data_IF_954674567161
#
_entry.id   IF_954674567161
#
_cell.length_a   1.000
_cell.length_b   1.000
_cell.length_c   1.000
_cell.angle_alpha   90.00
_cell.angle_beta   90.00
_cell.angle_gamma   90.00
#
_symmetry.space_group_name_H-M   'P 1'
#
loop_
_entity.id
_entity.type
_entity.pdbx_description
1 polymer ?
#
# COMPACT_ATOMS: atom_id res chain seq x y z
N UNK A 1 34.63 -15.32 22.59
CA UNK A 1 33.99 -13.34 22.73
C UNK A 1 33.31 -13.95 21.45
N UNK A 2 31.90 -14.42 22.05
CA UNK A 2 30.68 -14.07 20.87
C UNK A 2 30.01 -12.86 21.26
N UNK A 3 30.25 -11.83 19.81
CA UNK A 3 29.89 -10.54 19.81
C UNK A 3 28.21 -10.81 19.97
N UNK A 4 27.35 -10.27 20.82
CA UNK A 4 26.17 -10.07 20.53
C UNK A 4 25.96 -8.92 19.97
N UNK A 5 25.24 -8.90 18.74
CA UNK A 5 25.25 -7.59 18.08
C UNK A 5 23.59 -7.33 18.62
N UNK A 6 23.49 -6.49 19.41
CA UNK A 6 22.46 -5.51 19.52
C UNK A 6 21.77 -5.19 18.50
N UNK A 7 20.76 -6.17 18.28
CA UNK A 7 19.80 -5.76 17.17
C UNK A 7 18.37 -4.79 17.96
N UNK A 8 18.90 -3.66 17.64
CA UNK A 8 17.80 -2.69 17.90
C UNK A 8 16.67 -3.42 17.48
N UNK A 9 15.59 -3.40 17.99
CA UNK A 9 14.18 -3.42 18.13
C UNK A 9 13.57 -2.53 16.89
N UNK A 10 13.41 -3.18 15.76
CA UNK A 10 12.81 -2.30 14.61
C UNK A 10 11.27 -1.97 15.06
N UNK A 11 10.66 -0.62 14.91
CA UNK A 11 9.44 -0.58 15.21
C UNK A 11 8.97 -0.67 13.84
N UNK A 12 7.43 -1.25 13.60
CA UNK A 12 6.35 -1.17 12.12
C UNK A 12 6.41 0.31 11.49
N UNK A 13 6.55 0.08 10.40
CA UNK A 13 7.01 1.66 9.71
C UNK A 13 5.33 2.25 9.82
N UNK A 14 4.15 1.75 9.69
CA UNK A 14 2.55 2.15 10.36
C UNK A 14 2.90 3.11 11.25
N UNK A 15 2.34 4.35 11.22
CA UNK A 15 2.65 5.34 11.77
C UNK A 15 1.67 5.22 13.69
N UNK A 16 0.58 4.41 13.08
CA UNK A 16 -0.87 3.95 13.80
C UNK A 16 -0.35 2.23 14.74
N UNK A 17 0.27 2.07 14.28
CA UNK A 17 1.25 0.64 15.06
C UNK A 17 2.36 1.03 15.85
N UNK A 18 2.58 0.73 17.15
CA UNK A 18 3.67 0.32 17.84
C UNK A 18 4.16 -1.24 18.27
N UNK A 19 3.66 -1.98 17.35
CA UNK A 19 4.58 -3.28 17.30
C UNK A 19 5.87 -3.04 17.08
N UNK A 20 6.30 -4.18 17.48
CA UNK A 20 7.84 -4.14 17.01
C UNK A 20 7.79 -5.51 15.47
N UNK A 21 8.72 -5.02 14.68
CA UNK A 21 9.20 -6.20 13.32
C UNK A 21 9.18 -7.32 13.82
N UNK A 22 8.92 -8.58 13.15
CA UNK A 22 9.69 -9.52 13.29
C UNK A 22 11.32 -9.78 12.68
N UNK A 23 12.16 -10.69 13.30
CA UNK A 23 13.16 -11.00 12.58
C UNK A 23 13.17 -10.77 10.92
N UNK A 24 12.20 -11.57 10.32
CA UNK A 24 12.20 -11.66 8.75
C UNK A 24 10.56 -10.35 8.95
N UNK A 25 10.71 -9.30 8.70
CA UNK A 25 9.82 -8.55 8.08
C UNK A 25 9.24 -8.42 7.08
N UNK A 26 7.48 -8.29 6.49
CA UNK A 26 6.58 -8.47 5.73
C UNK A 26 7.45 -6.93 4.91
N UNK A 27 7.44 -6.50 3.76
CA UNK A 27 7.79 -5.40 2.81
C UNK A 27 6.66 -4.82 2.54
N UNK A 28 6.36 -4.08 3.00
CA UNK A 28 5.36 -2.93 2.38
C UNK A 28 6.01 -1.50 1.01
N UNK A 29 5.22 -0.76 1.26
CA UNK A 29 5.29 -0.06 0.08
C UNK A 29 6.70 0.54 -0.24
N UNK A 30 7.18 1.36 -1.68
CA UNK A 30 8.26 1.79 -1.88
C UNK A 30 8.49 3.39 -1.29
N UNK A 31 9.62 3.33 -0.85
CA UNK A 31 9.54 5.02 -0.33
C UNK A 31 10.36 5.29 -1.33
N UNK A 32 10.36 7.03 -1.19
CA UNK A 32 11.05 7.85 -2.52
C UNK A 32 12.55 7.37 -2.40
N UNK A 33 13.37 6.65 -1.30
CA UNK A 33 14.67 6.59 -1.61
C UNK A 33 14.58 5.24 -2.28
N UNK A 34 13.72 4.49 -2.96
CA UNK A 34 13.66 3.38 -3.68
C UNK A 34 13.53 2.08 -2.54
N UNK A 35 13.63 1.98 -1.28
CA UNK A 35 13.50 1.25 -0.30
C UNK A 35 12.11 0.72 -0.09
N UNK A 36 12.05 -0.20 0.70
CA UNK A 36 10.75 -0.59 0.65
C UNK A 36 10.54 -0.67 2.44
N UNK A 37 9.18 -0.18 2.83
CA UNK A 37 9.09 -0.08 4.38
C UNK A 37 9.41 -1.48 5.18
N UNK A 38 9.50 -1.53 6.23
CA UNK A 38 9.07 -2.91 6.74
C UNK A 38 8.07 -3.16 7.92
N UNK A 39 7.04 -4.00 8.08
CA UNK A 39 6.24 -3.89 8.63
C UNK A 39 5.84 -5.00 9.12
N UNK A 40 5.37 -4.91 10.46
CA UNK A 40 4.80 -6.28 11.49
C UNK A 40 3.66 -7.19 10.25
N UNK A 41 3.51 -8.22 11.36
CA UNK A 41 2.77 -9.42 9.84
C UNK A 41 1.68 -8.74 10.02
N UNK A 42 1.12 -8.52 11.23
CA UNK A 42 -0.65 -7.51 10.59
C UNK A 42 -0.89 -7.01 9.81
N UNK A 43 -0.08 -5.43 9.86
CA UNK A 43 0.07 -4.38 8.76
C UNK A 43 0.53 -4.88 7.28
N UNK A 44 1.50 -5.66 7.14
CA UNK A 44 1.93 -6.48 5.99
C UNK A 44 0.88 -7.22 5.28
N UNK A 45 -0.48 -8.01 6.44
CA UNK A 45 -1.15 -8.93 5.71
C UNK A 45 -2.01 -8.15 4.98
N UNK A 46 -2.33 -6.53 6.00
CA UNK A 46 -3.37 -5.85 5.81
C UNK A 46 -3.00 -5.16 4.53
N UNK A 47 -1.58 -4.32 3.88
CA UNK A 47 -1.13 -4.38 2.87
C UNK A 47 -1.10 -5.31 1.58
N UNK A 48 -0.92 -6.51 2.04
CA UNK A 48 -0.86 -7.14 0.53
C UNK A 48 -1.99 -7.82 0.29
N UNK A 49 -3.42 -7.38 0.55
CA UNK A 49 -4.72 -7.99 0.75
C UNK A 49 -5.13 -6.03 0.30
N UNK A 50 -4.68 -5.41 -0.11
CA UNK A 50 -4.34 -4.15 -0.48
C UNK A 50 -5.78 -3.41 -0.09
N UNK A 51 -6.22 -3.58 1.52
CA UNK A 51 -6.72 -3.08 2.48
C UNK A 51 -6.54 -2.19 3.54
N UNK A 52 -4.76 -1.58 3.13
CA UNK A 52 -4.17 -0.55 4.28
C UNK A 52 -4.56 0.46 4.26
N UNK A 53 -4.98 1.35 3.72
CA UNK A 53 -5.55 2.81 3.39
C UNK A 53 -7.02 3.01 3.87
N UNK A 54 -7.83 1.45 3.21
CA UNK A 54 -8.91 1.63 4.23
C UNK A 54 -8.93 1.11 5.75
N UNK A 55 -8.00 0.46 6.03
CA UNK A 55 -7.82 -0.03 7.52
C UNK A 55 -7.44 1.01 8.19
N UNK A 56 -6.39 1.94 8.05
CA UNK A 56 -5.92 2.96 8.67
C UNK A 56 -5.75 4.51 8.25
N UNK A 57 -6.48 4.66 6.87
CA UNK A 57 -6.65 5.96 6.44
C UNK A 57 -7.78 6.46 6.01
N UNK A 58 -9.14 5.71 6.81
CA UNK A 58 -9.88 5.76 6.37
C UNK A 58 -10.92 6.89 6.48
N UNK A 59 -10.42 7.94 7.37
CA UNK A 59 -11.06 9.34 7.43
C UNK A 59 -10.01 10.66 6.81
N UNK A 60 -8.83 10.00 6.29
CA UNK A 60 -7.82 10.65 5.68
C UNK A 60 -8.82 11.13 4.35
N UNK A 61 -8.05 12.41 4.08
CA UNK A 61 -9.04 13.17 2.45
C UNK A 61 -8.25 12.23 1.38
N UNK A 62 -8.43 13.00 -0.12
CA UNK A 62 -8.08 12.33 -1.36
C UNK A 62 -8.30 10.88 -1.43
N UNK A 63 -10.00 10.84 -0.98
CA UNK A 63 -10.53 8.98 -1.53
C UNK A 63 -10.83 9.22 -2.96
N UNK A 64 -10.91 8.90 -3.62
CA UNK A 64 -11.88 8.75 -4.63
C UNK A 64 -12.17 7.12 -5.57
N UNK A 65 -13.14 7.21 -6.22
CA UNK A 65 -13.93 5.93 -6.33
C UNK A 65 -13.52 5.71 -8.00
N UNK A 66 -13.02 4.16 -8.43
CA UNK A 66 -12.87 3.89 -8.94
C UNK A 66 -14.37 4.15 -10.30
N UNK A 67 -13.42 4.83 -11.72
CA UNK A 67 -14.57 4.63 -12.84
C UNK A 67 -15.69 3.59 -13.00
N UNK A 68 -15.03 2.60 -12.89
CA UNK A 68 -15.52 0.99 -13.44
C UNK A 68 -16.38 0.69 -12.56
N UNK A 69 -15.88 0.22 -11.67
CA UNK A 69 -16.08 -0.62 -10.61
C UNK A 69 -16.49 -0.36 -8.96
N UNK A 70 -16.13 1.47 -8.84
CA UNK A 70 -16.98 2.24 -7.51
C UNK A 70 -15.82 2.06 -6.40
N UNK A 71 -14.87 0.45 -6.37
CA UNK A 71 -14.33 0.54 -5.19
C UNK A 71 -13.56 1.87 -4.86
N UNK A 72 -13.24 2.03 -3.62
CA UNK A 72 -12.94 3.61 -2.99
C UNK A 72 -11.30 3.17 -2.78
N UNK A 73 -10.70 4.22 -3.40
CA UNK A 73 -9.06 4.23 -3.83
C UNK A 73 -8.49 5.34 -3.12
N UNK A 74 -7.90 5.59 -2.03
CA UNK A 74 -7.07 6.88 -1.60
C UNK A 74 -5.76 7.09 -2.39
N UNK A 75 -6.30 7.91 -3.30
CA UNK A 75 -5.37 8.71 -4.23
C UNK A 75 -4.14 9.60 -4.22
N UNK A 76 -4.33 10.36 -2.73
CA UNK A 76 -3.12 11.05 -2.22
C UNK A 76 -2.42 10.20 -1.19
N UNK A 77 -1.96 8.47 -1.31
CA UNK A 77 -1.62 8.07 -0.47
C UNK A 77 -0.38 7.35 -1.38
N UNK A 78 1.17 7.58 -0.62
CA UNK A 78 2.31 6.47 -1.71
C UNK A 78 2.35 4.66 -1.43
N UNK A 79 0.97 4.79 -0.01
CA UNK A 79 0.92 3.32 -0.04
C UNK A 79 -0.59 3.04 -1.73
N UNK A 80 -0.79 3.38 -2.34
CA UNK A 80 -1.66 3.04 -3.54
C UNK A 80 -1.39 3.79 -4.70
N UNK A 81 0.04 4.20 -4.48
CA UNK A 81 0.38 4.57 -5.99
C UNK A 81 0.51 3.31 -6.68
N UNK A 82 0.68 2.09 -6.52
CA UNK A 82 0.19 0.65 -7.47
C UNK A 82 -1.28 0.49 -7.48
N UNK A 83 -2.02 0.51 -6.89
CA UNK A 83 -3.85 0.02 -6.49
C UNK A 83 -4.32 1.15 -7.56
N UNK A 84 -4.20 1.78 -8.59
CA UNK A 84 -4.61 2.53 -9.65
C UNK A 84 -3.98 3.33 -10.70
N UNK A 85 -4.78 3.46 -11.43
CA UNK A 85 -4.01 4.23 -13.08
C UNK A 85 -4.93 6.05 -12.88
N UNK A 86 -4.74 6.50 -12.80
CA UNK A 86 -5.23 7.96 -13.35
C UNK A 86 -5.51 7.55 -15.28
N UNK A 87 -7.12 8.11 -15.65
CA UNK A 87 -7.71 7.93 -16.80
C UNK A 87 -7.50 9.78 -17.58
N UNK A 88 -7.44 9.67 -18.45
CA UNK A 88 -6.99 10.86 -19.81
C UNK A 88 -8.49 11.78 -19.27
N UNK A 89 -9.42 11.46 -19.40
CA UNK A 89 -10.53 12.39 -19.53
C UNK A 89 -10.94 12.53 -17.81
N UNK A 90 -9.81 12.97 -16.66
CA UNK A 90 -10.11 12.76 -15.68
C UNK A 90 -10.59 11.54 -14.69
N UNK A 91 -10.51 11.31 -13.54
CA UNK A 91 -11.01 9.84 -12.64
C UNK A 91 -9.85 8.95 -12.49
N UNK A 92 -10.25 7.75 -11.74
CA UNK A 92 -9.26 6.80 -11.70
C UNK A 92 -9.76 5.73 -12.02
N UNK A 93 -9.41 4.67 -12.02
CA UNK A 93 -9.85 3.20 -12.87
C UNK A 93 -8.74 2.59 -11.14
N UNK A 94 -9.72 1.74 -10.57
CA UNK A 94 -8.41 0.57 -9.94
C UNK A 94 -8.05 -0.53 -11.18
N UNK A 95 -6.38 -0.89 -10.26
CA UNK A 95 -5.58 -1.85 -11.21
C UNK A 95 -6.13 -2.77 -11.68
N UNK A 96 -7.44 -3.65 -11.66
CA UNK A 96 -8.47 -4.53 -11.52
C UNK A 96 -8.92 -4.22 -13.13
N UNK A 97 -9.49 -3.31 -13.09
CA UNK A 97 -10.49 -2.64 -14.15
C UNK A 97 -9.73 -2.25 -15.12
N UNK A 98 -8.65 -1.47 -14.80
CA UNK A 98 -7.67 -0.84 -15.73
C UNK A 98 -7.05 -1.89 -16.63
N UNK A 99 -6.90 -3.27 -16.33
CA UNK A 99 -6.30 -4.68 -16.72
C UNK A 99 -7.32 -4.96 -17.99
N UNK A 100 -8.48 -5.11 -17.08
CA UNK A 100 -9.70 -5.56 -18.25
C UNK A 100 -10.10 -4.75 -19.21
N UNK A 101 -9.84 -3.03 -19.08
CA UNK A 101 -10.10 -2.23 -19.92
C UNK A 101 -8.92 -1.93 -21.20
N UNK A 102 -7.82 -2.21 -20.77
CA UNK A 102 -6.87 -2.45 -21.52
C UNK A 102 -6.89 -3.81 -22.70
N UNK A 103 -7.17 -4.43 -22.31
CA UNK A 103 -7.67 -5.92 -23.17
C UNK A 103 -9.04 -5.40 -23.72
N UNK A 104 -9.72 -4.66 -23.52
CA UNK A 104 -10.78 -4.91 -24.54
C UNK A 104 -10.94 -3.45 -25.12
N UNK A 105 -9.67 -2.65 -25.38
CA UNK A 105 -9.35 -1.76 -25.97
C UNK A 105 -8.58 -2.01 -27.46
N UNK A 106 -7.59 -3.43 -27.22
CA UNK A 106 -7.13 -3.58 -28.29
C UNK A 106 -7.34 -4.89 -29.14
N UNK A 107 -8.78 -5.35 -29.00
CA UNK A 107 -9.74 -5.85 -30.12
C UNK A 107 -10.05 -4.86 -30.87
#
# INVERSE_FOLDING_TARGET
MTSSSSSSTKICFNPYCKETVPERPRRGWRLRNGNYVELCDRCGFVYETGRFCESFHADDDGWRSCASCRKRLHSGCIVSTHAFVLLDAGGIDCMACARTNFIKASE
#
